data_IF_734282703850
#
_entry.id   IF_734282703850
#
_cell.length_a   1.000
_cell.length_b   1.000
_cell.length_c   1.000
_cell.angle_alpha   90.00
_cell.angle_beta   90.00
_cell.angle_gamma   90.00
#
_symmetry.space_group_name_H-M   'P 1'
#
loop_
_entity.id
_entity.type
_entity.pdbx_description
1 polymer ?
#
# COMPACT_ATOMS: atom_id res chain seq x y z
N UNK A 1 18.91 -6.10 25.84
CA UNK A 1 19.02 -5.71 24.11
C UNK A 1 18.20 -4.59 23.57
N UNK A 2 18.95 -3.48 23.67
CA UNK A 2 18.76 -2.35 22.62
C UNK A 2 18.10 -2.40 21.00
N UNK A 3 16.80 -2.63 20.65
CA UNK A 3 16.69 -2.91 19.40
C UNK A 3 17.13 -1.91 18.84
N UNK A 4 18.10 -2.47 17.47
CA UNK A 4 18.32 -1.45 16.69
C UNK A 4 16.93 -0.15 15.99
N UNK A 5 17.21 0.79 16.13
CA UNK A 5 16.30 1.95 16.05
C UNK A 5 15.65 1.67 14.39
N UNK A 6 16.70 1.53 13.60
CA UNK A 6 16.34 1.31 11.73
C UNK A 6 15.73 0.72 11.97
N UNK A 7 15.97 -1.15 12.30
CA UNK A 7 15.07 -2.37 12.30
C UNK A 7 13.78 -2.10 12.35
N UNK A 8 13.63 -1.60 13.41
CA UNK A 8 11.97 -1.09 14.28
C UNK A 8 11.47 -0.50 13.33
N UNK A 9 11.60 0.84 13.24
CA UNK A 9 11.61 1.83 11.59
C UNK A 9 11.14 1.13 10.42
N UNK A 10 11.86 0.51 9.93
CA UNK A 10 11.59 -0.53 8.79
C UNK A 10 10.42 -1.07 8.93
N UNK A 11 10.16 -2.01 9.89
CA UNK A 11 9.18 -2.54 10.33
C UNK A 11 8.07 -1.97 10.52
N UNK A 12 8.20 -0.87 11.35
CA UNK A 12 6.20 0.06 11.00
C UNK A 12 6.44 0.67 10.14
N UNK A 13 7.29 0.92 9.35
CA UNK A 13 6.48 1.21 7.94
C UNK A 13 5.94 0.16 6.63
N UNK A 14 6.73 -0.87 7.15
CA UNK A 14 6.17 -2.34 5.99
C UNK A 14 4.88 -2.89 6.53
N UNK A 15 4.43 -2.65 8.22
CA UNK A 15 3.27 -2.88 8.44
C UNK A 15 2.53 -1.10 8.17
N UNK A 16 2.64 -0.45 8.39
CA UNK A 16 1.79 0.52 7.27
C UNK A 16 1.53 0.57 5.94
N UNK A 17 2.62 -0.33 5.13
CA UNK A 17 2.12 -0.30 4.06
C UNK A 17 1.32 -1.42 3.75
N UNK A 18 1.06 -2.42 4.73
CA UNK A 18 -0.06 -3.40 4.99
C UNK A 18 -1.42 -2.99 5.06
N UNK A 19 -1.50 -2.53 6.11
CA UNK A 19 -2.24 -1.58 6.65
C UNK A 19 -3.37 -0.70 5.74
N UNK A 20 -2.20 0.21 4.96
CA UNK A 20 -2.54 0.85 3.86
C UNK A 20 -3.34 0.51 2.46
N UNK A 21 -2.80 -0.58 2.00
CA UNK A 21 -3.00 -1.93 1.07
C UNK A 21 -4.63 -2.11 1.49
N UNK A 22 -4.73 -2.90 2.76
CA UNK A 22 -5.92 -3.43 3.22
C UNK A 22 -6.76 -2.31 3.19
N UNK A 23 -6.44 -1.32 3.81
CA UNK A 23 -8.14 -0.02 3.71
C UNK A 23 -8.14 -0.10 2.69
N UNK A 24 -7.50 0.13 1.74
CA UNK A 24 -7.64 0.51 0.05
C UNK A 24 -8.13 -0.57 -0.47
N UNK A 25 -8.02 -1.89 -0.61
CA UNK A 25 -9.09 -2.85 -0.85
C UNK A 25 -10.40 -2.91 -0.25
N UNK A 26 -10.89 -2.71 1.17
CA UNK A 26 -11.70 -2.04 1.86
C UNK A 26 -12.60 -1.13 1.34
N UNK A 27 -11.32 0.46 1.04
CA UNK A 27 -12.21 1.28 0.68
C UNK A 27 -12.77 1.04 -0.80
N UNK A 28 -12.40 0.52 -1.52
CA UNK A 28 -12.93 0.14 -2.95
C UNK A 28 -14.42 -0.61 -2.57
N UNK A 29 -14.31 -2.06 -1.58
CA UNK A 29 -14.68 -2.73 -1.63
C UNK A 29 -16.45 -2.30 -1.15
N UNK A 30 -16.33 -1.34 -0.59
CA UNK A 30 -17.40 -0.02 0.18
C UNK A 30 -17.51 0.84 -0.63
N UNK A 31 -17.12 1.33 -1.69
CA UNK A 31 -17.19 2.44 -2.56
C UNK A 31 -16.77 3.65 -2.01
N UNK A 32 -15.83 3.98 -1.03
CA UNK A 32 -15.64 5.15 -0.14
C UNK A 32 -14.78 6.14 -0.98
N UNK A 33 -15.40 7.13 -0.58
CA UNK A 33 -14.96 8.57 -1.35
C UNK A 33 -13.43 8.55 -0.97
N UNK A 34 -12.98 8.02 0.07
CA UNK A 34 -11.63 8.22 0.11
C UNK A 34 -10.25 6.97 -0.37
N UNK A 35 -11.29 6.46 -1.38
CA UNK A 35 -9.88 5.19 -1.59
C UNK A 35 -8.87 6.07 -2.08
N UNK A 36 -9.07 6.84 -2.63
CA UNK A 36 -7.39 7.92 -2.95
C UNK A 36 -6.36 8.50 -2.20
N UNK A 37 -7.01 8.88 -1.39
CA UNK A 37 -6.13 9.01 -0.21
C UNK A 37 -5.48 8.02 0.61
N UNK A 38 -6.08 6.24 0.53
CA UNK A 38 -5.48 5.42 1.17
C UNK A 38 -4.41 4.96 0.19
N UNK A 39 -4.68 5.12 -1.12
CA UNK A 39 -3.55 4.92 -2.49
C UNK A 39 -2.50 5.50 -2.15
N UNK A 40 -2.95 7.01 -1.62
CA UNK A 40 -1.60 7.94 -1.22
C UNK A 40 -0.59 7.56 -0.46
N UNK A 41 -1.33 7.07 0.97
CA UNK A 41 -0.70 6.74 2.33
C UNK A 41 -0.42 5.51 2.04
N UNK A 42 -0.69 4.44 1.12
CA UNK A 42 0.57 3.25 0.39
C UNK A 42 1.54 3.79 -0.32
N UNK A 43 1.67 4.55 -1.26
CA UNK A 43 2.86 5.47 -1.92
C UNK A 43 3.74 5.52 -1.01
N UNK A 44 3.23 6.97 0.25
CA UNK A 44 4.01 7.53 1.37
C UNK A 44 4.78 6.70 1.69
N UNK A 45 4.10 5.61 2.74
CA UNK A 45 5.01 4.46 3.34
C UNK A 45 5.93 4.08 2.94
N UNK A 46 5.61 3.66 1.22
CA UNK A 46 6.70 2.81 0.65
C UNK A 46 8.06 3.91 0.59
N UNK A 47 8.04 4.98 0.04
CA UNK A 47 9.16 6.01 -0.18
C UNK A 47 9.49 6.59 0.87
N UNK A 48 8.39 6.84 2.48
CA UNK A 48 9.64 6.93 3.36
C UNK A 48 10.44 5.61 3.82
N UNK A 49 9.85 5.14 3.72
CA UNK A 49 9.85 3.54 4.53
C UNK A 49 11.08 3.06 3.96
N UNK A 50 11.35 3.72 2.59
CA UNK A 50 12.33 3.28 1.20
C UNK A 50 12.29 1.70 1.35
N UNK A 51 11.39 0.62 1.50
CA UNK A 51 11.17 -0.24 1.29
C UNK A 51 11.10 -0.03 -0.84
N UNK A 52 11.88 -1.61 -1.03
CA UNK A 52 12.18 -1.89 -2.10
C UNK A 52 10.87 -2.93 -3.21
N UNK A 53 9.58 -3.34 -2.72
CA UNK A 53 8.95 -3.31 -3.17
C UNK A 53 7.87 -3.04 -3.74
N UNK A 54 7.44 -3.37 -4.45
CA UNK A 54 5.89 -2.47 -5.28
C UNK A 54 4.85 -2.43 -4.63
N UNK A 55 3.83 -0.83 -4.49
CA UNK A 55 2.87 -1.23 -4.66
C UNK A 55 1.78 -2.49 -4.41
N UNK A 56 1.93 -3.39 -5.77
CA UNK A 56 1.23 -4.38 -5.87
C UNK A 56 1.87 -5.78 -5.30
N UNK A 57 2.73 -5.90 -4.59
CA UNK A 57 3.07 -6.96 -3.51
C UNK A 57 2.24 -6.42 -2.27
N UNK A 58 2.20 -5.32 -1.77
CA UNK A 58 1.68 -5.45 -0.69
C UNK A 58 -0.16 -5.83 -0.85
N UNK A 59 -0.92 -5.26 -1.99
CA UNK A 59 -1.98 -5.56 -2.60
C UNK A 59 -2.05 -7.08 -2.85
N UNK A 60 -1.12 -7.44 -3.39
CA UNK A 60 -1.70 -9.56 -3.70
C UNK A 60 -1.15 -9.87 -2.23
N UNK A 61 -0.07 -9.47 -1.42
CA UNK A 61 0.03 -10.03 0.18
C UNK A 61 -1.29 -10.27 1.04
N UNK A 62 -2.04 -8.54 1.03
CA UNK A 62 -3.36 -8.42 1.31
C UNK A 62 -4.73 -9.58 1.45
N UNK A 63 -4.60 -9.33 -0.15
CA UNK A 63 -5.34 -10.63 -1.09
C UNK A 63 -4.62 -11.82 -0.30
N UNK A 64 -3.97 -12.57 -0.06
CA UNK A 64 -3.52 -13.93 0.35
C UNK A 64 -3.74 -13.99 1.48
N UNK A 65 -3.83 -13.18 2.21
CA UNK A 65 -4.68 -13.03 4.06
C UNK A 65 -6.34 -13.16 3.49
N UNK A 66 -6.63 -12.28 2.94
CA UNK A 66 -8.18 -12.22 2.59
C UNK A 66 -8.55 -11.94 1.25
N UNK A 67 -8.92 -13.83 0.65
CA UNK A 67 -9.03 -13.76 -0.83
C UNK A 67 -10.61 -13.52 -1.20
N UNK A 68 -11.38 -12.71 -0.63
CA UNK A 68 -12.25 -12.24 -0.88
C UNK A 68 -12.46 -10.48 -1.27
N UNK A 69 -10.88 -10.46 -1.14
CA UNK A 69 -10.98 -8.69 -1.97
C UNK A 69 -10.65 -9.02 -3.32
N UNK A 70 -9.81 -10.23 -3.61
CA UNK A 70 -9.24 -10.54 -5.15
C UNK A 70 -10.40 -9.18 -6.00
N UNK A 71 -11.69 -9.38 -6.14
CA UNK A 71 -12.10 -8.61 -6.97
C UNK A 71 -11.93 -7.14 -7.30
N UNK A 72 -11.16 -6.96 -6.35
CA UNK A 72 -10.71 -5.29 -6.05
C UNK A 72 -9.67 -4.80 -6.41
N UNK A 73 -8.43 -5.97 -6.48
CA UNK A 73 -7.50 -5.88 -6.80
C UNK A 73 -7.25 -4.61 -8.62
N UNK A 74 -7.49 -5.13 -9.46
CA UNK A 74 -7.48 -4.32 -10.97
C UNK A 74 -7.67 -3.16 -10.19
N UNK A 75 -8.32 -2.42 -9.53
CA UNK A 75 -8.90 -1.18 -9.45
C UNK A 75 -7.82 -0.74 -8.32
N UNK A 76 -7.61 -1.35 -7.23
CA UNK A 76 -6.64 -0.77 -6.50
C UNK A 76 -5.15 -0.43 -7.39
N UNK A 77 -4.59 -1.40 -8.13
CA UNK A 77 -3.64 -1.48 -8.88
C UNK A 77 -3.72 -0.39 -9.65
N UNK A 78 -4.87 -0.06 -10.28
CA UNK A 78 -4.73 1.09 -11.11
C UNK A 78 -5.35 2.76 -10.54
N UNK A 79 -5.66 2.34 -9.74
CA UNK A 79 -5.96 3.86 -8.93
C UNK A 79 -4.24 4.14 -8.15
N UNK A 80 -3.56 3.00 -7.52
CA UNK A 80 -2.45 3.63 -6.84
C UNK A 80 -1.14 3.83 -8.28
N UNK A 81 -1.19 3.56 -9.82
CA UNK A 81 -0.57 3.78 -10.88
C UNK A 81 -1.03 5.29 -10.98
N UNK A 82 -2.80 5.69 -11.08
CA UNK A 82 -2.79 6.83 -11.47
C UNK A 82 -2.41 8.31 -10.12
N UNK A 83 -2.33 7.86 -9.37
CA UNK A 83 -1.60 8.69 -7.91
C UNK A 83 -0.23 8.72 -8.03
N UNK A 84 0.34 7.82 -8.72
CA UNK A 84 1.76 7.83 -9.06
C UNK A 84 2.22 8.31 -9.97
N UNK A 85 1.59 8.41 -11.34
CA UNK A 85 1.48 9.07 -12.03
C UNK A 85 0.89 10.91 -12.03
N UNK A 86 -0.03 11.58 -11.48
CA UNK A 86 -0.05 12.37 -10.77
C UNK A 86 1.12 13.37 -10.03
N UNK A 87 1.52 12.37 -9.36
CA UNK A 87 2.21 12.75 -8.34
C UNK A 87 3.88 13.14 -8.74
N UNK A 88 3.79 12.79 -9.88
CA UNK A 88 5.51 12.51 -10.73
C UNK A 88 6.33 11.61 -9.59
N UNK A 89 5.86 10.44 -9.82
CA UNK A 89 6.17 9.83 -8.16
C UNK A 89 6.52 8.37 -8.64
N UNK A 90 7.47 7.54 -8.80
CA UNK A 90 7.62 5.55 -8.96
C UNK A 90 7.81 5.03 -7.85
N UNK A 91 7.14 4.48 -7.51
CA UNK A 91 7.95 3.63 -6.43
C UNK A 91 8.29 2.25 -7.13
N UNK A 92 9.15 0.98 -6.60
CA UNK A 92 9.54 0.41 -7.44
C UNK A 92 8.51 -0.79 -8.54
N UNK A 93 9.23 -1.05 -9.65
CA UNK A 93 8.27 -1.50 -10.30
C UNK A 93 8.04 -2.99 -10.14
#
# INVERSE_FOLDING_TARGET
MQRDPKFVSDMAFTWAAFSAAETLLHGISRKSAKTDDHADLLIDFLQVGNQLQSPAYFIDKTIELQSWLMPYRAEAIRIVAQQQTQRGITCAK
#
